data_IF_157651743425
#
_entry.id   IF_157651743425
#
_cell.length_a   1.000
_cell.length_b   1.000
_cell.length_c   1.000
_cell.angle_alpha   90.00
_cell.angle_beta   90.00
_cell.angle_gamma   90.00
#
_symmetry.space_group_name_H-M   'P 1'
#
loop_
_entity.id
_entity.type
_entity.pdbx_description
1 polymer ?
#
# COMPACT_ATOMS: atom_id res chain seq x y z
N UNK A 1 4.83 13.85 12.21
CA UNK A 1 6.36 13.77 12.22
C UNK A 1 6.99 13.45 11.46
N UNK A 2 6.68 11.90 11.36
CA UNK A 2 7.33 11.28 10.10
C UNK A 2 7.53 11.89 9.11
N UNK A 3 6.54 12.86 8.72
CA UNK A 3 5.99 13.05 7.37
C UNK A 3 5.95 14.63 6.91
N UNK A 4 6.69 15.21 7.68
CA UNK A 4 6.46 16.78 8.16
C UNK A 4 6.97 17.52 6.88
N UNK A 5 8.00 17.57 6.16
CA UNK A 5 8.82 18.60 5.27
C UNK A 5 8.85 18.06 3.99
N UNK A 6 8.24 17.00 3.47
CA UNK A 6 8.82 16.37 1.91
C UNK A 6 7.10 15.89 1.24
N UNK A 7 6.13 16.15 2.14
CA UNK A 7 5.18 15.41 2.24
C UNK A 7 4.23 15.81 1.09
N UNK A 8 4.00 17.13 1.01
CA UNK A 8 3.46 17.76 0.29
C UNK A 8 3.64 17.00 -1.68
N UNK A 9 4.69 17.22 -1.85
CA UNK A 9 5.10 16.49 -3.37
C UNK A 9 4.38 14.78 -3.35
N UNK A 10 3.79 14.52 -2.33
CA UNK A 10 3.34 13.24 -2.06
C UNK A 10 1.62 12.70 -2.27
N UNK A 11 1.59 13.90 -2.06
CA UNK A 11 -0.54 14.30 -2.31
C UNK A 11 -0.62 13.53 -3.12
N UNK A 12 -1.70 13.07 -2.79
CA UNK A 12 -2.32 12.30 -3.75
C UNK A 12 -3.53 13.13 -4.92
N UNK A 13 -3.15 13.12 -6.06
CA UNK A 13 -3.87 13.52 -7.28
C UNK A 13 -4.55 12.09 -8.24
N UNK A 14 -6.14 12.13 -7.19
CA UNK A 14 -7.26 11.56 -7.62
C UNK A 14 -7.57 11.14 -9.41
N UNK A 15 -7.01 12.59 -10.09
CA UNK A 15 -7.25 12.02 -11.25
C UNK A 15 -6.35 11.58 -12.19
N UNK A 16 -5.09 11.53 -11.56
CA UNK A 16 -3.93 11.29 -12.03
C UNK A 16 -4.07 9.39 -11.85
N UNK A 17 -3.36 8.68 -13.38
CA UNK A 17 -3.00 7.21 -13.38
C UNK A 17 -2.05 6.91 -12.31
N UNK A 18 -2.23 6.32 -11.25
CA UNK A 18 -1.01 5.44 -10.53
C UNK A 18 -0.33 4.65 -11.61
N UNK A 19 0.64 3.95 -11.01
CA UNK A 19 1.85 3.22 -11.87
C UNK A 19 1.50 1.98 -12.30
N UNK A 20 0.30 1.09 -11.75
CA UNK A 20 -0.64 0.00 -12.33
C UNK A 20 -1.84 0.42 -12.30
N UNK A 21 -2.25 0.12 -13.43
CA UNK A 21 -4.00 -0.47 -13.68
C UNK A 21 -4.33 -0.95 -12.02
N UNK A 22 -4.36 -2.17 -11.28
CA UNK A 22 -4.98 -2.36 -10.21
C UNK A 22 -4.75 -1.22 -8.97
N UNK A 23 -3.30 -0.19 -9.08
CA UNK A 23 -3.55 1.00 -8.08
C UNK A 23 -4.43 2.03 -8.80
N UNK A 24 -4.50 1.81 -9.32
CA UNK A 24 -5.64 3.51 -10.20
C UNK A 24 -6.79 2.56 -9.71
N UNK A 25 -7.51 1.45 -9.96
CA UNK A 25 -8.64 1.21 -9.39
C UNK A 25 -8.92 1.05 -8.09
N UNK A 26 -7.95 1.01 -6.79
CA UNK A 26 -8.07 0.61 -5.26
C UNK A 26 -8.20 2.66 -5.31
N UNK A 27 -7.43 3.53 -6.27
CA UNK A 27 -7.48 4.92 -5.85
C UNK A 27 -9.01 5.30 -6.23
N UNK A 28 -9.49 4.94 -7.39
CA UNK A 28 -11.02 5.37 -7.42
C UNK A 28 -12.45 4.59 -6.87
N UNK A 29 -11.47 3.56 -6.22
CA UNK A 29 -12.05 2.69 -5.09
C UNK A 29 -12.84 3.60 -3.82
N UNK A 30 -11.77 4.16 -3.38
CA UNK A 30 -11.19 4.59 -2.10
C UNK A 30 -12.05 6.04 -1.94
N UNK A 31 -11.70 6.70 -3.13
CA UNK A 31 -11.99 8.32 -3.49
C UNK A 31 -13.03 9.17 -2.50
N UNK A 32 -14.58 8.08 -3.09
CA UNK A 32 -15.65 8.33 -2.26
C UNK A 32 -15.48 8.73 -0.85
N UNK A 33 -14.66 7.57 0.10
CA UNK A 33 -14.67 7.70 1.10
C UNK A 33 -13.57 8.59 1.95
N UNK A 34 -12.62 8.49 0.86
CA UNK A 34 -11.22 9.95 1.19
C UNK A 34 -10.92 10.66 0.45
N UNK A 35 -11.95 11.16 -0.04
CA UNK A 35 -11.68 12.43 -0.59
C UNK A 35 -11.61 13.92 0.00
N UNK A 36 -11.76 13.55 1.04
CA UNK A 36 -11.50 14.33 1.94
C UNK A 36 -10.71 14.66 3.22
N UNK A 37 -9.94 13.76 3.17
CA UNK A 37 -8.58 13.59 3.83
C UNK A 37 -7.45 13.82 3.64
N UNK A 38 -6.50 14.04 4.29
CA UNK A 38 -4.96 13.88 4.10
C UNK A 38 -4.59 12.73 3.67
N UNK A 39 -4.38 12.20 2.64
CA UNK A 39 -3.90 10.82 1.84
C UNK A 39 -3.06 11.38 0.82
N UNK A 40 -1.86 10.65 0.93
CA UNK A 40 -0.34 10.26 0.01
C UNK A 40 -0.74 9.23 -0.86
N UNK A 41 0.48 9.48 -1.95
CA UNK A 41 0.03 8.33 -3.00
C UNK A 41 1.85 7.83 -3.04
N UNK A 42 2.39 7.05 -2.98
CA UNK A 42 3.54 6.31 -3.74
C UNK A 42 4.49 7.13 -2.32
N UNK A 43 4.06 6.98 -0.80
CA UNK A 43 4.24 8.41 0.28
C UNK A 43 6.07 7.35 0.29
N UNK A 44 7.30 8.24 0.68
CA UNK A 44 8.53 7.44 0.80
C UNK A 44 8.70 8.04 1.83
N UNK A 45 9.14 7.38 2.65
CA UNK A 45 9.41 7.32 4.58
C UNK A 45 10.67 7.65 4.67
N UNK A 46 10.19 8.88 5.41
CA UNK A 46 12.07 9.53 5.49
C UNK A 46 13.00 8.74 6.26
N UNK A 47 14.01 8.82 5.99
CA UNK A 47 15.25 7.99 6.72
C UNK A 47 15.51 6.50 6.18
N UNK A 48 14.22 5.93 5.45
CA UNK A 48 14.33 4.91 5.07
C UNK A 48 14.22 4.38 3.76
N UNK A 49 14.19 3.00 3.23
CA UNK A 49 13.80 2.71 1.76
C UNK A 49 12.39 2.22 1.37
N UNK A 50 11.69 2.46 2.60
CA UNK A 50 10.09 2.24 2.44
C UNK A 50 9.46 3.10 1.80
N UNK A 51 8.06 2.76 0.74
CA UNK A 51 7.28 3.49 0.58
C UNK A 51 6.26 2.83 0.85
N UNK A 52 4.82 3.63 1.11
CA UNK A 52 3.36 2.92 0.98
C UNK A 52 2.79 3.67 -0.33
N UNK A 53 1.97 2.50 -1.16
CA UNK A 53 1.15 3.14 -2.26
C UNK A 53 0.04 3.94 -1.89
N UNK A 54 -0.16 3.77 -0.51
CA UNK A 54 -1.54 4.90 -0.26
C UNK A 54 -1.36 4.92 1.25
N UNK A 55 -1.43 6.01 1.63
CA UNK A 55 -1.57 6.50 3.26
C UNK A 55 -2.30 7.59 3.44
N UNK A 56 -3.34 7.40 4.25
CA UNK A 56 -4.42 7.77 4.96
C UNK A 56 -4.01 8.72 6.17
N UNK A 57 -3.48 9.65 6.23
CA UNK A 57 -3.11 10.08 7.45
C UNK A 57 -4.23 10.41 8.68
N UNK A 58 -5.06 10.83 8.32
CA UNK A 58 -6.54 11.48 9.16
C UNK A 58 -6.65 10.05 9.87
N UNK A 59 -6.65 8.88 9.24
CA UNK A 59 -7.30 7.86 9.67
C UNK A 59 -6.29 6.51 9.90
N UNK A 60 -4.93 6.67 9.70
CA UNK A 60 -3.83 6.06 9.85
C UNK A 60 -4.10 4.57 9.37
N UNK A 61 -4.18 4.54 8.01
CA UNK A 61 -4.49 3.09 7.71
C UNK A 61 -3.60 3.71 6.46
N UNK A 62 -2.59 2.79 5.65
CA UNK A 62 -1.65 2.68 4.57
C UNK A 62 -2.71 1.38 3.46
N UNK A 63 -2.33 1.33 2.96
CA UNK A 63 -2.54 0.23 1.37
C UNK A 63 -1.59 -0.15 0.30
N UNK A 64 -1.32 -1.23 0.21
CA UNK A 64 -0.15 -1.82 -0.11
C UNK A 64 -1.09 -2.49 -1.16
N UNK A 65 -0.55 -2.22 -2.53
CA UNK A 65 -1.15 -3.05 -3.65
C UNK A 65 -0.25 -3.87 -4.49
N UNK A 66 -0.50 -5.34 -4.54
CA UNK A 66 0.63 -6.54 -4.31
C UNK A 66 0.10 -6.81 -5.84
N UNK A 67 0.95 -7.88 -6.66
CA UNK A 67 0.60 -8.58 -7.65
C UNK A 67 -0.15 -9.62 -7.66
N UNK A 68 -0.41 -10.88 -8.27
CA UNK A 68 -0.97 -11.77 -8.37
C UNK A 68 -0.32 -12.57 -7.15
N UNK A 69 -1.02 -12.81 -5.92
CA UNK A 69 -0.62 -13.79 -4.65
C UNK A 69 0.59 -14.58 -5.41
N UNK A 70 -0.89 -16.05 -5.88
CA UNK A 70 -0.10 -17.51 -6.63
C UNK A 70 0.86 -17.16 -7.46
N UNK A 71 0.77 -15.99 -8.71
CA UNK A 71 1.74 -15.85 -9.44
C UNK A 71 2.76 -15.55 -8.96
N UNK A 72 3.04 -14.92 -7.92
CA UNK A 72 4.34 -14.38 -7.11
C UNK A 72 5.08 -15.01 -6.89
N UNK A 73 4.68 -16.38 -5.93
CA UNK A 73 5.27 -17.48 -5.54
C UNK A 73 6.10 -18.66 -6.44
N UNK A 74 5.15 -18.77 -7.40
CA UNK A 74 5.38 -19.39 -8.45
C UNK A 74 6.39 -18.92 -9.03
N UNK A 75 6.27 -17.87 -9.74
CA UNK A 75 7.47 -17.40 -10.70
C UNK A 75 8.39 -17.08 -9.78
N UNK A 76 9.28 -16.54 -8.83
CA UNK A 76 10.23 -16.93 -7.68
C UNK A 76 10.78 -18.31 -7.79
N UNK A 77 9.96 -19.24 -7.52
CA UNK A 77 10.15 -20.46 -7.38
C UNK A 77 11.44 -21.12 -8.84
N UNK A 78 10.15 -20.87 -9.86
CA UNK A 78 10.24 -21.49 -11.87
C UNK A 78 11.73 -20.96 -11.65
N UNK A 79 12.19 -19.11 -11.36
CA UNK A 79 13.20 -18.30 -11.58
C UNK A 79 14.35 -19.10 -11.06
N UNK A 80 14.24 -19.79 -10.05
CA UNK A 80 15.76 -20.01 -9.08
C UNK A 80 16.08 -18.56 -8.21
N UNK A 81 14.68 -18.09 -8.28
CA UNK A 81 15.39 -16.43 -7.65
C UNK A 81 15.15 -16.22 -6.33
N UNK A 82 15.33 -17.52 -5.55
CA UNK A 82 15.14 -17.07 -4.23
C UNK A 82 15.91 -16.35 -3.56
N UNK A 83 16.92 -15.51 -3.91
CA UNK A 83 17.56 -14.50 -3.28
C UNK A 83 16.69 -13.33 -3.31
N UNK A 84 16.24 -12.99 -4.49
CA UNK A 84 15.48 -11.92 -4.77
C UNK A 84 13.66 -12.33 -3.57
N UNK A 85 13.37 -13.19 -4.47
CA UNK A 85 12.46 -13.56 -3.03
C UNK A 85 12.02 -13.83 -1.24
N UNK A 86 13.53 -13.78 -1.15
CA UNK A 86 14.09 -13.67 0.23
C UNK A 86 13.35 -12.02 0.92
N UNK A 87 14.56 -11.08 -0.15
CA UNK A 87 14.35 -9.72 -0.03
C UNK A 87 13.06 -8.96 -0.07
N UNK A 88 12.21 -9.65 -1.07
CA UNK A 88 10.91 -9.52 -1.14
C UNK A 88 10.18 -8.83 0.52
N UNK A 89 10.35 -10.65 0.83
CA UNK A 89 9.56 -11.14 2.00
C UNK A 89 10.18 -10.26 3.40
N UNK A 90 11.54 -9.88 3.13
CA UNK A 90 12.13 -8.46 4.58
C UNK A 90 11.92 -7.20 4.04
N UNK A 91 11.57 -7.03 3.25
CA UNK A 91 11.12 -5.78 2.96
C UNK A 91 9.83 -6.01 3.39
N UNK A 92 9.15 -6.68 3.13
CA UNK A 92 7.48 -7.11 3.54
C UNK A 92 7.53 -7.05 5.28
N UNK A 93 8.39 -7.39 5.31
CA UNK A 93 8.50 -7.32 7.17
C UNK A 93 8.70 -6.13 7.27
N UNK A 94 9.72 -5.42 6.72
CA UNK A 94 10.30 -4.35 7.23
C UNK A 94 8.42 -3.24 7.24
N UNK A 95 7.93 -3.05 6.14
CA UNK A 95 6.57 -2.69 6.15
C UNK A 95 5.78 -2.87 7.34
N UNK A 96 5.32 -4.08 7.12
CA UNK A 96 4.70 -4.38 8.25
C UNK A 96 5.17 -3.80 9.98
N UNK A 97 6.26 -4.31 10.29
CA UNK A 97 6.77 -3.70 11.38
C UNK A 97 6.54 -1.74 11.94
N UNK A 98 7.38 -1.17 10.52
CA UNK A 98 6.76 -0.17 10.53
C UNK A 98 5.70 0.72 11.06
N UNK A 99 4.31 -0.39 10.19
CA UNK A 99 3.19 0.43 10.83
C UNK A 99 2.84 0.03 11.90
N UNK A 100 3.24 -1.09 12.33
CA UNK A 100 2.53 -2.00 13.45
C UNK A 100 3.42 -0.97 14.58
N UNK A 101 4.75 -0.73 14.86
CA UNK A 101 5.37 0.37 15.64
C UNK A 101 4.71 2.25 15.24
N UNK A 102 3.80 2.14 14.56
CA UNK A 102 3.34 3.79 14.31
C UNK A 102 1.97 3.54 14.24
N UNK A 103 1.85 2.57 14.92
CA UNK A 103 -0.43 2.44 15.17
C UNK A 103 -0.88 2.79 13.70
N UNK A 104 -0.56 2.21 12.68
CA UNK A 104 -0.88 2.37 11.17
C UNK A 104 -1.90 0.73 10.64
N UNK A 105 -2.58 1.36 10.42
CA UNK A 105 -3.56 0.06 9.84
C UNK A 105 -3.07 -0.60 8.54
N UNK A 106 -2.66 -1.58 8.08
CA UNK A 106 -1.94 -2.05 6.80
C UNK A 106 -2.93 -2.78 6.28
N UNK A 107 -3.46 -2.56 4.95
CA UNK A 107 -4.41 -2.96 4.16
C UNK A 107 -3.62 -3.93 2.89
N UNK A 108 -3.44 -5.20 2.52
CA UNK A 108 -2.93 -5.55 1.57
C UNK A 108 -3.73 -6.02 0.62
N UNK A 109 -3.91 -5.69 -0.80
CA UNK A 109 -4.86 -5.88 -1.60
C UNK A 109 -4.28 -6.44 -2.85
N UNK A 110 -4.62 -7.51 -3.26
CA UNK A 110 -3.86 -7.92 -4.34
C UNK A 110 -4.62 -8.33 -5.59
N UNK A 111 -4.14 -8.26 -7.22
CA UNK A 111 -4.26 -8.27 -8.35
C UNK A 111 -5.54 -8.94 -8.42
N UNK A 112 -5.43 -10.47 -7.99
CA UNK A 112 -6.96 -11.03 -7.95
C UNK A 112 -8.12 -11.15 -6.95
N UNK A 113 -8.09 -9.87 -5.97
CA UNK A 113 -9.09 -9.35 -5.12
C UNK A 113 -9.59 -8.59 -5.59
N UNK A 114 -11.09 -8.94 -5.16
CA UNK A 114 -12.66 -8.37 -5.56
C UNK A 114 -12.30 -7.06 -4.76
N UNK A 115 -12.14 -5.77 -5.38
CA UNK A 115 -11.85 -4.54 -4.58
C UNK A 115 -13.40 -3.70 -3.48
N UNK A 116 -13.70 -4.32 -3.01
CA UNK A 116 -15.18 -3.91 -1.64
C UNK A 116 -14.85 -3.94 -0.49
N UNK A 117 -16.18 -2.82 -0.17
CA UNK A 117 -16.00 -2.57 1.72
C UNK A 117 -15.40 -4.26 2.39
N UNK A 118 -16.26 -5.09 1.82
CA UNK A 118 -16.04 -6.21 3.16
C UNK A 118 -14.12 -6.74 2.87
N UNK A 119 -13.65 -6.32 1.79
CA UNK A 119 -12.13 -6.41 1.44
C UNK A 119 -11.44 -6.16 2.88
N UNK A 120 -11.53 -4.59 2.41
CA UNK A 120 -11.05 -3.84 3.43
C UNK A 120 -11.95 -3.93 5.21
N UNK A 121 -12.90 -4.67 5.23
CA UNK A 121 -13.31 -5.17 6.52
C UNK A 121 -12.56 -6.01 6.80
N UNK A 122 -11.53 -6.86 6.40
CA UNK A 122 -10.90 -8.05 6.80
C UNK A 122 -9.75 -7.45 7.52
N UNK A 123 -9.74 -6.02 7.09
CA UNK A 123 -8.18 -5.71 7.56
C UNK A 123 -8.75 -4.84 9.12
N UNK A 124 -9.91 -4.87 9.70
CA UNK A 124 -10.59 -4.08 10.23
C UNK A 124 -11.12 -2.48 9.75
N UNK A 125 -11.03 -2.12 8.84
CA UNK A 125 -11.26 -0.67 8.00
C UNK A 125 -12.63 -0.83 7.69
N UNK A 126 -13.34 0.21 8.31
CA UNK A 126 -14.16 0.38 7.67
C UNK A 126 -14.57 1.54 7.00
N UNK A 127 -15.20 1.43 5.95
CA UNK A 127 -15.17 2.83 5.48
C UNK A 127 -16.49 3.28 5.30
#
# INVERSE_FOLDING_TARGET
VLFRSNARKYAINWDKKSKSDIQFRVKQFIRPYWGRDIVFEELRVVGTRLSLDFYNANKKIAIEVQGKQHQQFNKFFHNNNRANWLDQLKRDDLKLKFCLTNGIKLVEIYEDDEISIDLFSKFEVYL
#
